data_IF_537135337959
#
_entry.id   IF_537135337959
#
_cell.length_a   1.000
_cell.length_b   1.000
_cell.length_c   1.000
_cell.angle_alpha   90.00
_cell.angle_beta   90.00
_cell.angle_gamma   90.00
#
_symmetry.space_group_name_H-M   'P 1'
#
loop_
_entity.id
_entity.type
_entity.pdbx_description
1 polymer ?
#
# COMPACT_ATOMS: atom_id res chain seq x y z
N UNK A 1 39.68 20.55 -4.55
CA UNK A 1 38.50 21.07 -5.64
C UNK A 1 37.78 21.79 -4.68
N UNK A 2 37.19 23.19 -5.11
CA UNK A 2 35.99 23.40 -4.67
C UNK A 2 34.64 22.60 -4.15
N UNK A 3 34.28 22.55 -3.06
CA UNK A 3 32.97 21.75 -3.50
C UNK A 3 31.80 22.30 -4.08
N UNK A 4 31.35 21.99 -4.41
CA UNK A 4 30.21 22.28 -5.57
C UNK A 4 29.03 22.87 -4.43
N UNK A 5 28.35 23.82 -4.57
CA UNK A 5 27.50 24.49 -3.74
C UNK A 5 26.28 23.59 -3.85
N UNK A 6 25.79 23.78 -2.81
CA UNK A 6 24.47 22.43 -2.71
C UNK A 6 23.66 23.32 -4.17
N UNK A 7 23.22 24.74 -4.08
CA UNK A 7 22.45 25.28 -5.48
C UNK A 7 22.92 25.36 -6.40
N UNK A 8 24.12 24.88 -6.88
CA UNK A 8 24.54 24.09 -7.73
C UNK A 8 23.91 22.64 -8.26
N UNK A 9 24.09 21.84 -7.22
CA UNK A 9 24.04 20.18 -7.87
C UNK A 9 22.52 20.21 -7.25
N UNK A 10 21.49 21.06 -6.92
CA UNK A 10 20.54 21.16 -6.70
C UNK A 10 19.48 21.24 -8.49
N UNK A 11 20.02 22.77 -8.67
CA UNK A 11 19.74 22.54 -10.54
C UNK A 11 20.14 22.03 -10.72
N UNK A 12 20.97 21.15 -11.13
CA UNK A 12 21.27 19.88 -11.28
C UNK A 12 20.66 18.82 -11.40
N UNK A 13 20.23 18.65 -10.37
CA UNK A 13 19.26 17.96 -9.79
C UNK A 13 17.62 18.14 -10.43
N UNK A 14 17.35 19.10 -10.34
CA UNK A 14 16.68 19.22 -10.70
C UNK A 14 15.53 19.51 -12.27
N UNK A 15 16.62 19.87 -12.93
CA UNK A 15 16.80 19.94 -14.59
C UNK A 15 17.08 18.22 -14.97
N UNK A 16 17.83 17.06 -14.19
CA UNK A 16 17.71 16.02 -14.62
C UNK A 16 16.51 14.91 -14.60
N UNK A 17 15.85 15.21 -12.97
CA UNK A 17 15.22 14.27 -12.28
C UNK A 17 13.74 15.12 -12.30
N UNK A 18 13.68 16.36 -12.92
CA UNK A 18 12.62 16.52 -12.07
C UNK A 18 12.29 17.93 -13.50
N UNK A 19 12.28 17.57 -14.56
CA UNK A 19 12.36 18.89 -15.46
C UNK A 19 10.81 19.62 -15.46
N UNK A 20 10.11 18.80 -15.03
CA UNK A 20 8.84 19.32 -15.13
C UNK A 20 8.20 20.93 -13.92
N UNK A 21 9.17 20.16 -13.00
CA UNK A 21 9.52 21.92 -11.92
C UNK A 21 9.77 23.31 -12.31
N UNK A 22 10.71 22.79 -13.34
CA UNK A 22 10.74 24.24 -14.57
C UNK A 22 9.57 24.66 -15.54
N UNK A 23 8.97 24.21 -15.94
CA UNK A 23 8.29 24.26 -17.17
C UNK A 23 7.70 25.26 -16.61
N UNK A 24 7.09 26.23 -17.72
CA UNK A 24 6.15 27.53 -17.66
C UNK A 24 4.71 26.94 -17.55
N UNK A 25 4.31 27.54 -16.40
CA UNK A 25 2.78 27.68 -16.47
C UNK A 25 2.52 26.21 -15.51
N UNK A 26 3.11 25.53 -14.66
CA UNK A 26 3.37 24.88 -13.80
C UNK A 26 3.55 25.71 -12.00
N UNK A 27 2.53 25.44 -11.29
CA UNK A 27 2.55 25.78 -9.98
C UNK A 27 2.65 24.35 -8.60
N UNK A 28 3.73 25.15 -8.17
CA UNK A 28 3.71 23.94 -6.74
C UNK A 28 3.01 24.39 -5.46
N UNK A 29 2.97 23.26 -4.58
CA UNK A 29 2.59 23.13 -3.84
C UNK A 29 3.88 22.80 -2.31
N UNK A 30 4.37 23.78 -1.76
CA UNK A 30 5.26 22.86 -0.86
C UNK A 30 4.97 22.87 0.46
N UNK A 31 5.20 21.84 1.06
CA UNK A 31 4.50 21.11 2.31
C UNK A 31 5.91 22.16 3.64
N UNK A 32 5.86 22.91 3.84
CA UNK A 32 6.35 24.05 4.82
C UNK A 32 6.21 23.46 6.44
N UNK A 33 7.17 22.93 7.45
CA UNK A 33 7.19 22.86 8.26
C UNK A 33 7.72 24.29 9.20
N UNK A 34 8.76 25.34 8.95
CA UNK A 34 9.45 26.02 9.46
C UNK A 34 10.88 25.41 9.82
N UNK A 35 10.89 24.03 9.89
CA UNK A 35 12.15 23.20 10.18
C UNK A 35 13.16 23.66 8.94
N UNK A 36 14.45 23.55 9.49
CA UNK A 36 15.84 23.77 7.94
C UNK A 36 15.48 23.09 6.79
N UNK A 37 15.17 21.82 6.74
CA UNK A 37 14.57 21.32 5.81
C UNK A 37 14.01 21.67 4.79
N UNK A 38 13.16 22.19 5.41
CA UNK A 38 11.54 23.04 4.32
C UNK A 38 11.92 24.29 4.05
N UNK A 39 12.77 25.15 5.19
CA UNK A 39 12.86 26.11 4.25
C UNK A 39 14.12 26.54 3.30
N UNK A 40 15.06 25.30 3.97
CA UNK A 40 16.36 25.29 2.20
C UNK A 40 15.69 24.92 1.02
N UNK A 41 14.60 23.91 1.40
CA UNK A 41 13.81 23.88 -0.03
C UNK A 41 12.91 24.90 -0.51
N UNK A 42 12.39 25.69 0.25
CA UNK A 42 11.63 26.85 -0.41
C UNK A 42 12.67 27.75 -0.90
N UNK A 43 14.02 28.35 -0.14
CA UNK A 43 15.00 29.41 -0.08
C UNK A 43 15.41 29.05 -2.40
N UNK A 44 15.82 27.55 -2.01
CA UNK A 44 16.37 26.86 -3.28
C UNK A 44 15.03 27.02 -4.68
N UNK A 45 14.36 27.00 -4.07
CA UNK A 45 13.02 26.99 -5.42
C UNK A 45 12.21 27.76 -5.60
N UNK A 46 12.37 28.80 -4.79
CA UNK A 46 12.07 30.80 -4.82
C UNK A 46 13.60 31.34 -5.60
N UNK A 47 14.99 30.71 -5.56
CA UNK A 47 16.26 31.31 -6.30
C UNK A 47 15.93 30.85 -7.86
N UNK A 48 15.40 29.93 -8.12
CA UNK A 48 15.19 29.23 -9.49
C UNK A 48 13.99 30.01 -9.76
N UNK A 49 12.95 30.61 -9.80
CA UNK A 49 12.25 31.35 -9.91
C UNK A 49 10.94 30.19 -9.92
N UNK A 50 11.01 29.12 -9.29
CA UNK A 50 10.19 28.27 -9.87
C UNK A 50 8.53 28.91 -9.27
N UNK A 51 7.46 28.76 -9.60
CA UNK A 51 5.91 29.18 -8.96
C UNK A 51 5.68 28.31 -7.98
N UNK A 52 5.37 28.41 -6.85
CA UNK A 52 4.81 27.89 -5.95
C UNK A 52 4.11 28.68 -5.23
N UNK A 53 2.89 27.90 -4.37
CA UNK A 53 2.69 28.34 -2.81
C UNK A 53 3.21 27.20 -1.08
N UNK A 54 2.85 27.79 -0.37
CA UNK A 54 3.24 26.78 0.70
C UNK A 54 1.83 26.39 1.22
N UNK A 55 1.97 25.04 2.11
CA UNK A 55 0.89 24.66 3.00
C UNK A 55 2.01 24.62 4.11
N UNK A 56 1.37 25.40 5.20
CA UNK A 56 1.26 24.58 6.56
C UNK A 56 0.49 24.00 7.54
N UNK A 57 0.60 22.88 7.88
CA UNK A 57 -0.22 22.52 8.96
C UNK A 57 0.16 22.83 10.55
N UNK A 58 -0.76 23.23 10.99
CA UNK A 58 -1.07 23.39 12.52
C UNK A 58 -1.58 22.07 13.32
N UNK A 59 -0.44 21.44 13.86
CA UNK A 59 -1.58 20.11 14.45
C UNK A 59 -1.96 20.59 15.69
N UNK A 60 -1.41 21.36 16.80
CA UNK A 60 -1.42 22.03 17.96
C UNK A 60 -0.73 21.11 19.23
N UNK A 61 0.25 20.21 18.52
CA UNK A 61 0.66 19.38 19.69
C UNK A 61 1.63 19.98 20.47
N UNK A 62 2.00 20.83 20.21
CA UNK A 62 3.56 21.46 20.92
C UNK A 62 2.77 23.04 21.60
N UNK A 63 1.29 23.19 22.03
CA UNK A 63 1.20 24.23 22.63
C UNK A 63 1.90 25.38 21.65
N UNK A 64 2.49 26.68 22.48
CA UNK A 64 3.14 27.59 22.00
C UNK A 64 3.97 27.44 20.65
N UNK A 65 4.94 26.36 20.71
CA UNK A 65 5.83 26.47 19.60
C UNK A 65 5.00 26.02 18.65
N UNK A 66 3.81 25.75 18.24
CA UNK A 66 3.34 25.50 17.19
C UNK A 66 2.81 26.60 16.40
N UNK A 67 2.05 27.55 17.58
CA UNK A 67 1.71 28.89 17.30
C UNK A 67 3.38 29.69 16.45
N UNK A 68 4.31 29.54 17.42
CA UNK A 68 5.51 30.10 17.24
C UNK A 68 6.05 29.69 15.56
N UNK A 69 5.93 28.44 15.21
CA UNK A 69 6.26 28.13 14.07
C UNK A 69 5.41 28.50 12.67
N UNK A 70 3.99 28.36 13.16
CA UNK A 70 3.10 28.61 12.21
C UNK A 70 3.27 30.22 11.81
N UNK A 71 3.73 31.34 13.10
CA UNK A 71 4.09 32.62 12.73
C UNK A 71 5.19 32.74 11.89
N UNK A 72 6.48 31.88 12.17
CA UNK A 72 7.18 32.22 11.42
C UNK A 72 7.22 31.98 9.74
N UNK A 73 6.79 30.87 9.45
CA UNK A 73 6.41 30.34 8.04
C UNK A 73 5.27 31.69 7.53
N UNK A 74 4.65 32.27 8.22
CA UNK A 74 3.59 33.54 7.58
C UNK A 74 4.29 34.23 7.60
N UNK A 75 5.16 34.53 8.30
CA UNK A 75 5.97 36.19 8.14
C UNK A 75 7.43 35.35 6.97
N UNK A 76 7.80 34.77 6.44
CA UNK A 76 8.70 33.91 5.51
C UNK A 76 7.66 34.33 4.33
N UNK A 77 6.57 33.74 4.36
CA UNK A 77 5.37 33.80 3.27
C UNK A 77 5.25 35.43 2.85
N UNK A 78 5.06 36.15 3.77
CA UNK A 78 4.40 37.55 3.46
C UNK A 78 5.70 38.31 2.95
N UNK A 79 6.87 37.98 3.07
CA UNK A 79 8.37 38.69 3.15
C UNK A 79 8.72 38.33 1.79
N UNK A 80 8.31 37.05 1.01
CA UNK A 80 9.04 36.63 -0.10
C UNK A 80 7.80 36.97 -1.22
N UNK A 81 6.39 37.10 -0.44
CA UNK A 81 4.94 37.35 -1.75
C UNK A 81 4.51 36.52 -2.11
N UNK A 82 5.47 35.33 -1.33
CA UNK A 82 4.43 33.69 -1.47
C UNK A 82 2.96 33.40 -0.64
N UNK A 83 2.12 33.28 -1.94
CA UNK A 83 0.82 32.28 -1.44
C UNK A 83 0.97 31.52 -0.03
N UNK A 84 0.26 31.36 1.10
CA UNK A 84 0.49 30.81 2.16
C UNK A 84 -1.36 30.16 2.10
N UNK A 85 -1.26 28.50 2.68
CA UNK A 85 -2.58 28.28 3.09
C UNK A 85 -1.80 27.39 4.22
N UNK A 86 -2.73 27.78 5.74
CA UNK A 86 -2.39 27.35 6.40
C UNK A 86 -3.91 26.74 7.19
N UNK A 87 -3.62 25.13 7.94
CA UNK A 87 -5.22 24.62 8.39
C UNK A 87 -4.51 24.63 9.99
N UNK A 88 -5.48 24.46 11.13
CA UNK A 88 -5.52 23.67 12.19
C UNK A 88 -6.36 22.55 11.98
N UNK A 89 -5.65 22.13 13.08
CA UNK A 89 -6.02 20.46 13.14
C UNK A 89 -6.16 20.09 14.34
N UNK A 90 -7.29 19.13 15.11
CA UNK A 90 -7.62 18.54 16.09
C UNK A 90 -7.13 17.16 15.76
N UNK A 91 -5.83 16.94 16.31
CA UNK A 91 -5.33 15.98 15.85
C UNK A 91 -5.45 14.87 17.16
N UNK A 92 -6.21 15.00 18.43
CA UNK A 92 -6.30 14.02 19.50
C UNK A 92 -7.83 13.75 19.33
N UNK A 93 -8.43 14.26 18.41
CA UNK A 93 -10.25 13.84 18.47
C UNK A 93 -10.26 12.75 17.06
N UNK A 94 -9.85 13.36 15.99
CA UNK A 94 -9.29 12.40 14.75
C UNK A 94 -8.79 11.39 15.54
N UNK A 95 -7.68 10.82 15.77
CA UNK A 95 -6.92 9.68 16.19
C UNK A 95 -7.81 8.96 17.41
N UNK A 96 -8.36 9.35 17.96
CA UNK A 96 -9.39 8.80 19.28
C UNK A 96 -10.52 8.25 18.48
N UNK A 97 -11.13 9.19 17.53
CA UNK A 97 -12.16 8.74 16.75
C UNK A 97 -12.06 7.24 15.61
N UNK A 98 -10.80 7.44 15.39
CA UNK A 98 -9.99 6.16 14.24
C UNK A 98 -9.21 4.97 15.05
N UNK A 99 -9.17 5.45 16.03
CA UNK A 99 -8.66 4.37 16.78
C UNK A 99 -6.89 4.02 16.34
N UNK A 100 -6.39 5.34 16.05
CA UNK A 100 -5.01 5.40 15.34
C UNK A 100 -3.72 6.29 16.28
N UNK A 101 -2.49 5.83 16.19
CA UNK A 101 -1.88 6.87 16.71
C UNK A 101 -1.83 8.36 16.32
N UNK A 102 -1.63 9.09 17.37
CA UNK A 102 -1.25 10.91 16.89
C UNK A 102 -0.44 10.77 15.64
N UNK A 103 0.49 9.88 16.16
CA UNK A 103 1.54 10.50 14.56
C UNK A 103 0.77 9.91 12.89
N UNK A 104 0.11 9.09 13.20
CA UNK A 104 -0.89 8.22 11.77
C UNK A 104 -2.10 9.79 11.43
N UNK A 105 -2.59 9.91 12.51
CA UNK A 105 -3.49 10.89 12.65
C UNK A 105 -3.36 11.94 11.82
N UNK A 106 -2.35 12.16 12.53
CA UNK A 106 -1.46 14.01 11.65
C UNK A 106 -0.42 13.49 10.54
N UNK A 107 -0.09 12.48 10.17
CA UNK A 107 -0.02 11.98 8.62
C UNK A 107 -1.22 12.10 7.57
N UNK A 108 -2.25 11.42 7.94
CA UNK A 108 -3.62 11.02 7.05
C UNK A 108 -4.15 12.73 6.87
N UNK A 109 -4.49 13.31 7.96
CA UNK A 109 -4.91 14.96 7.93
C UNK A 109 -3.96 15.86 6.76
N UNK A 110 -2.58 15.97 7.11
CA UNK A 110 -1.33 16.32 6.34
C UNK A 110 -1.91 16.27 4.51
N UNK A 111 -1.69 14.83 4.39
CA UNK A 111 -1.73 14.16 3.01
C UNK A 111 -3.27 14.63 2.76
N UNK A 112 -4.53 14.43 3.47
CA UNK A 112 -5.31 14.56 2.80
C UNK A 112 -5.44 16.44 2.46
N UNK A 113 -5.40 17.50 3.53
CA UNK A 113 -5.39 18.74 3.14
C UNK A 113 -4.42 19.12 1.28
N UNK A 114 -3.29 18.53 1.99
CA UNK A 114 -2.60 18.54 0.37
C UNK A 114 -2.86 17.90 -0.98
N UNK A 115 -3.28 17.18 -0.77
CA UNK A 115 -4.34 16.40 -1.73
C UNK A 115 -5.68 17.61 -2.37
N UNK A 116 -6.43 17.78 -0.89
CA UNK A 116 -7.58 18.49 -1.38
C UNK A 116 -6.70 20.40 -2.05
N UNK A 117 -5.98 20.95 -1.70
CA UNK A 117 -5.39 21.68 -2.12
C UNK A 117 -5.29 21.83 -3.83
N UNK A 118 -4.39 20.29 -3.95
CA UNK A 118 -4.03 20.30 -5.41
C UNK A 118 -5.67 20.28 -6.19
N UNK A 119 -6.13 19.67 -5.91
CA UNK A 119 -7.22 19.67 -6.78
C UNK A 119 -8.34 20.52 -6.51
N UNK A 120 -8.33 21.17 -5.91
CA UNK A 120 -9.17 23.10 -5.54
C UNK A 120 -8.07 23.89 -6.21
N UNK A 121 -6.88 24.20 -6.00
CA UNK A 121 -5.92 25.05 -6.65
C UNK A 121 -5.43 24.98 -7.66
N UNK A 122 -5.18 23.65 -8.40
CA UNK A 122 -4.93 23.29 -9.38
C UNK A 122 -3.22 23.18 -9.26
N UNK A 123 -2.72 22.95 -8.05
CA UNK A 123 -1.64 22.86 -7.92
C UNK A 123 -0.64 21.38 -9.22
N UNK A 124 0.10 21.39 -9.61
CA UNK A 124 0.71 20.06 -10.47
C UNK A 124 1.02 19.47 -9.61
N UNK A 125 1.72 19.44 -7.74
CA UNK A 125 2.02 18.27 -7.00
C UNK A 125 2.71 18.99 -5.72
N UNK A 126 2.78 18.61 -4.70
CA UNK A 126 4.14 18.78 -3.49
C UNK A 126 4.89 18.47 -3.05
N UNK A 127 5.73 19.32 -3.37
CA UNK A 127 7.04 19.08 -2.64
C UNK A 127 7.46 19.12 -1.33
N UNK A 128 7.90 17.85 -0.79
CA UNK A 128 8.45 18.02 0.54
C UNK A 128 10.00 17.29 0.64
N UNK A 129 10.18 17.99 1.72
CA UNK A 129 11.74 18.06 2.43
C UNK A 129 12.27 17.27 2.80
N UNK A 130 11.88 16.23 2.13
CA UNK A 130 12.82 14.77 2.74
C UNK A 130 14.23 14.45 2.17
N UNK A 131 15.13 14.49 3.30
CA UNK A 131 16.78 14.62 2.45
C UNK A 131 16.98 13.37 2.66
N UNK A 132 18.32 13.19 2.47
CA UNK A 132 19.46 11.36 2.63
C UNK A 132 19.15 10.90 3.98
N UNK A 133 19.41 11.01 4.85
CA UNK A 133 18.97 11.23 5.92
C UNK A 133 17.83 9.97 6.25
N UNK A 134 16.77 11.04 6.03
CA UNK A 134 15.18 10.31 6.20
C UNK A 134 14.96 8.54 5.27
N UNK A 135 15.62 8.81 3.80
CA UNK A 135 16.16 7.66 3.39
C UNK A 135 17.04 6.78 4.08
N UNK A 136 17.40 6.78 4.71
CA UNK A 136 18.43 6.07 5.86
C UNK A 136 17.11 5.49 6.89
N UNK A 137 16.91 6.01 7.32
CA UNK A 137 15.84 5.62 8.90
C UNK A 137 15.00 5.26 7.80
N UNK A 138 14.48 5.26 6.87
CA UNK A 138 13.06 4.77 6.33
C UNK A 138 13.88 2.81 6.10
N UNK A 139 14.89 3.04 5.53
CA UNK A 139 15.02 1.85 4.84
C UNK A 139 15.79 0.91 5.83
N UNK A 140 16.48 1.67 7.37
CA UNK A 140 16.88 0.66 8.52
C UNK A 140 15.80 0.37 9.48
N UNK A 141 14.46 1.73 9.11
CA UNK A 141 13.03 1.28 10.17
C UNK A 141 12.50 -0.27 9.33
N UNK A 142 11.95 -0.23 7.88
CA UNK A 142 11.82 -1.23 7.32
C UNK A 142 12.34 -2.34 7.48
N UNK A 143 13.62 -2.11 7.52
CA UNK A 143 14.48 -3.78 7.41
C UNK A 143 14.69 -4.13 8.94
N UNK A 144 14.64 -3.75 10.28
CA UNK A 144 14.14 -4.41 11.07
C UNK A 144 12.65 -4.53 11.60
N UNK A 145 11.97 -4.33 10.56
CA UNK A 145 10.70 -5.22 10.65
C UNK A 145 10.21 -6.09 10.10
N UNK A 146 11.20 -6.18 9.06
CA UNK A 146 11.58 -7.10 7.94
C UNK A 146 10.70 -6.77 6.60
N UNK A 147 11.30 -6.81 5.98
CA UNK A 147 10.83 -6.05 4.55
C UNK A 147 11.00 -6.93 3.39
N UNK A 148 10.28 -7.05 2.32
CA UNK A 148 10.51 -6.91 0.56
C UNK A 148 11.40 -6.35 0.22
N UNK A 149 11.72 -6.17 -1.28
CA UNK A 149 12.81 -5.65 -1.78
C UNK A 149 12.19 -4.28 -1.98
N UNK A 150 10.76 -4.31 -2.03
CA UNK A 150 10.01 -2.89 -2.25
C UNK A 150 10.26 -1.67 -0.95
N UNK A 151 10.51 -2.64 0.50
CA UNK A 151 10.94 -1.67 1.69
C UNK A 151 12.01 -1.47 1.37
N UNK A 152 13.34 -1.86 1.22
CA UNK A 152 14.36 -1.71 1.25
C UNK A 152 14.77 -0.31 -0.20
N UNK A 153 13.95 -0.33 -0.87
CA UNK A 153 13.93 0.49 -1.88
C UNK A 153 13.92 2.36 -0.80
N UNK A 154 13.57 1.90 0.18
CA UNK A 154 13.11 3.31 0.78
C UNK A 154 11.95 4.01 0.32
N UNK A 155 12.27 5.75 0.00
CA UNK A 155 11.48 6.77 -0.67
C UNK A 155 11.74 6.59 -1.53
N UNK A 156 10.58 7.25 -2.64
CA UNK A 156 11.18 7.33 -4.20
C UNK A 156 11.24 8.89 -4.01
N UNK A 157 11.76 9.27 -5.16
CA UNK A 157 11.47 10.75 -5.49
C UNK A 157 10.20 11.61 -5.60
N UNK A 158 9.59 10.47 -6.73
CA UNK A 158 8.42 10.83 -7.02
C UNK A 158 7.18 9.34 -6.37
N UNK A 159 6.38 10.12 -5.95
CA UNK A 159 4.91 8.66 -5.27
C UNK A 159 3.82 9.67 -5.50
N UNK A 160 2.88 9.24 -6.86
CA UNK A 160 1.71 10.03 -6.71
C UNK A 160 1.83 11.55 -7.10
N UNK A 161 1.52 12.40 -6.65
CA UNK A 161 1.19 13.86 -6.82
C UNK A 161 2.50 14.49 -5.33
N UNK A 162 3.86 13.64 -4.89
CA UNK A 162 4.46 13.82 -4.46
C UNK A 162 5.71 13.63 -4.63
N UNK A 163 7.25 15.11 -4.35
CA UNK A 163 8.18 15.17 -5.05
C UNK A 163 9.04 15.59 -3.80
N UNK A 164 10.33 14.26 -3.85
CA UNK A 164 11.37 14.52 -3.12
C UNK A 164 12.19 15.34 -3.56
N UNK A 165 12.20 16.65 -3.31
CA UNK A 165 13.66 17.30 -4.57
C UNK A 165 14.99 17.33 -3.51
N UNK A 166 14.63 16.88 -2.43
CA UNK A 166 15.71 16.47 -1.36
C UNK A 166 16.66 15.80 -1.00
N UNK A 167 15.66 14.65 -1.92
CA UNK A 167 16.61 13.30 -1.44
C UNK A 167 17.56 13.11 -1.35
N UNK A 168 18.69 13.43 -2.29
CA UNK A 168 19.96 13.08 -2.41
C UNK A 168 21.01 14.11 -1.99
N UNK A 169 20.40 14.84 -0.82
CA UNK A 169 21.28 15.56 -0.29
C UNK A 169 20.98 14.91 1.57
N UNK A 170 22.38 15.27 1.97
CA UNK A 170 22.38 15.13 2.86
C UNK A 170 21.99 16.23 3.95
N UNK A 171 21.46 16.05 5.47
CA UNK A 171 21.33 17.16 6.54
C UNK A 171 22.15 18.11 6.47
N UNK A 172 23.46 17.38 6.96
CA UNK A 172 24.65 18.55 7.29
C UNK A 172 24.86 19.14 5.46
N UNK A 173 24.70 19.00 4.86
CA UNK A 173 24.84 19.87 3.31
C UNK A 173 23.63 20.91 3.38
N UNK A 174 22.37 20.51 4.02
CA UNK A 174 21.22 21.18 3.80
C UNK A 174 21.73 22.29 4.77
N UNK A 175 22.17 21.85 6.04
CA UNK A 175 22.27 23.36 7.37
C UNK A 175 23.70 23.90 7.07
N UNK A 176 24.46 23.82 6.63
CA UNK A 176 25.70 24.33 6.40
C UNK A 176 25.02 25.14 4.99
N UNK A 177 24.47 24.85 4.09
CA UNK A 177 23.98 25.91 3.09
C UNK A 177 23.10 26.83 3.40
N UNK A 178 21.88 26.36 5.02
CA UNK A 178 20.97 27.66 5.40
C UNK A 178 22.03 27.94 6.21
N UNK A 179 22.84 28.15 7.49
CA UNK A 179 24.03 29.00 7.29
C UNK A 179 24.73 29.80 6.49
N UNK A 180 25.21 29.36 5.43
CA UNK A 180 25.98 30.23 4.43
C UNK A 180 25.19 31.09 3.74
N UNK A 181 23.94 31.35 3.94
CA UNK A 181 23.23 31.90 2.91
C UNK A 181 22.03 32.59 4.42
N UNK A 182 22.12 32.76 5.50
CA UNK A 182 21.34 33.22 6.66
C UNK A 182 20.05 32.75 6.36
N UNK A 183 19.84 32.11 6.47
CA UNK A 183 18.31 31.23 6.17
C UNK A 183 17.78 31.02 7.48
N UNK A 184 16.91 31.05 7.82
CA UNK A 184 16.49 31.65 9.33
C UNK A 184 15.20 30.11 9.17
N UNK A 185 15.30 29.38 10.49
CA UNK A 185 14.14 28.42 10.54
C UNK A 185 13.96 28.19 12.02
N UNK A 186 13.11 27.63 12.57
CA UNK A 186 12.34 26.90 13.59
C UNK A 186 13.11 25.23 13.93
N UNK A 187 13.81 25.34 15.48
CA UNK A 187 14.18 24.09 15.82
C UNK A 187 12.68 23.38 16.83
N UNK A 188 12.41 22.21 16.14
CA UNK A 188 11.66 20.94 16.87
C UNK A 188 12.07 20.70 18.01
N UNK A 189 11.48 20.99 19.17
CA UNK A 189 12.16 20.23 20.47
C UNK A 189 11.77 18.56 20.16
N UNK A 190 10.71 18.14 19.50
CA UNK A 190 10.81 16.86 20.03
C UNK A 190 11.66 16.21 19.00
N UNK A 191 12.55 16.63 18.48
CA UNK A 191 13.06 16.09 17.59
C UNK A 191 14.39 15.18 18.57
N UNK A 192 14.58 15.91 19.80
CA UNK A 192 15.52 15.70 20.83
C UNK A 192 15.41 14.20 21.70
N UNK A 193 13.68 13.55 21.52
CA UNK A 193 13.35 12.37 22.68
C UNK A 193 13.31 11.21 21.73
N UNK A 194 13.80 10.36 22.50
CA UNK A 194 13.88 8.72 21.74
C UNK A 194 12.74 7.93 22.11
N UNK A 195 11.43 8.60 21.86
CA UNK A 195 10.17 7.75 22.64
C UNK A 195 10.15 7.01 21.24
N UNK A 196 10.69 7.08 20.08
CA UNK A 196 9.64 6.28 18.69
C UNK A 196 11.34 5.84 17.93
N UNK A 197 10.86 4.52 17.51
CA UNK A 197 11.88 4.22 16.78
C UNK A 197 12.73 4.19 16.02
N UNK A 198 11.99 5.26 15.00
CA UNK A 198 12.73 6.27 14.16
C UNK A 198 13.99 7.19 14.78
N UNK A 199 13.74 7.82 15.64
CA UNK A 199 14.68 9.27 16.26
C UNK A 199 15.28 8.16 17.24
N UNK A 200 15.38 6.88 17.75
CA UNK A 200 16.31 5.44 17.89
C UNK A 200 17.57 5.38 17.22
N UNK A 201 16.48 5.23 15.79
CA UNK A 201 17.69 4.96 14.65
C UNK A 201 18.31 6.36 13.96
N UNK A 202 17.78 7.38 14.26
CA UNK A 202 17.97 8.64 13.92
C UNK A 202 19.31 8.99 15.17
N UNK A 203 19.03 8.83 16.01
CA UNK A 203 20.29 9.24 17.32
C UNK A 203 21.51 8.44 17.56
N UNK A 204 20.62 7.30 17.64
CA UNK A 204 21.68 5.88 18.26
C UNK A 204 22.22 4.95 17.27
N UNK A 205 21.97 4.81 15.95
CA UNK A 205 22.44 4.04 15.06
C UNK A 205 23.14 4.48 13.54
N UNK A 206 22.25 5.68 13.24
CA UNK A 206 22.88 6.29 12.02
C UNK A 206 24.37 7.15 12.25
N UNK A 207 24.54 7.71 13.42
CA UNK A 207 25.77 8.19 13.67
C UNK A 207 27.22 7.14 13.85
N UNK A 208 26.56 6.70 14.58
CA UNK A 208 27.78 4.94 14.48
C UNK A 208 28.10 4.25 12.91
N UNK A 209 26.95 3.96 12.19
CA UNK A 209 27.20 3.94 10.81
C UNK A 209 27.99 4.80 10.07
N UNK A 210 27.80 6.31 10.03
CA UNK A 210 28.43 7.82 9.69
C UNK A 210 29.83 7.81 10.36
N UNK A 211 30.31 7.20 11.38
CA UNK A 211 31.55 6.84 12.08
C UNK A 211 32.54 5.61 11.06
N UNK A 212 31.41 4.78 10.73
CA UNK A 212 31.90 3.81 9.93
C UNK A 212 32.12 4.37 8.73
N UNK A 213 31.06 4.99 7.77
CA UNK A 213 30.95 5.63 6.55
C UNK A 213 30.75 7.22 6.61
N UNK A 214 31.67 8.03 6.45
CA UNK A 214 30.84 9.22 6.56
C UNK A 214 30.00 9.60 5.31
N UNK A 215 30.49 9.05 4.39
CA UNK A 215 29.50 9.06 3.23
C UNK A 215 28.08 8.02 3.12
N UNK A 216 27.89 7.73 4.35
CA UNK A 216 26.53 6.40 4.24
C UNK A 216 25.62 7.26 3.21
N UNK A 217 25.65 8.56 3.90
CA UNK A 217 23.96 8.54 2.65
C UNK A 217 23.67 8.97 1.42
N UNK A 218 25.34 9.24 0.98
CA UNK A 218 25.70 9.17 -0.90
C UNK A 218 25.39 7.87 -0.47
N UNK A 219 25.86 6.78 -0.33
CA UNK A 219 26.07 5.28 -0.53
C UNK A 219 24.89 5.06 -0.23
N UNK A 220 24.03 5.11 0.23
CA UNK A 220 22.43 4.18 0.48
C UNK A 220 21.56 4.69 -0.74
N UNK A 221 21.81 6.15 -0.78
CA UNK A 221 21.13 6.95 -2.64
C UNK A 221 21.32 6.33 -3.28
N UNK A 222 22.73 5.70 -3.60
CA UNK A 222 23.07 5.09 -5.20
C UNK A 222 23.09 3.85 -4.84
N UNK A 223 22.78 2.80 -3.50
CA UNK A 223 22.36 1.74 -3.27
C UNK A 223 20.92 1.43 -3.94
N UNK A 224 19.86 2.45 -3.55
CA UNK A 224 18.07 2.36 -3.64
C UNK A 224 18.38 2.41 -5.25
N UNK A 225 19.16 3.63 -5.67
CA UNK A 225 19.11 3.85 -7.25
C UNK A 225 19.23 2.36 -8.33
N UNK A 226 20.47 1.79 -7.83
CA UNK A 226 20.59 0.31 -8.66
C UNK A 226 19.73 -0.48 -8.03
N UNK A 227 19.03 -0.61 -7.11
CA UNK A 227 18.14 -1.62 -6.21
C UNK A 227 16.44 -1.39 -7.00
N UNK A 228 16.55 0.06 -7.37
CA UNK A 228 15.33 0.25 -8.27
C UNK A 228 15.39 -0.32 -9.93
N UNK A 229 16.54 0.07 -10.28
CA UNK A 229 16.70 -1.05 -11.62
C UNK A 229 16.43 -2.61 -11.36
N UNK A 230 17.22 -3.09 -10.52
CA UNK A 230 16.76 -4.43 -10.05
C UNK A 230 15.37 -5.02 -10.23
N UNK A 231 14.85 -3.84 -9.64
CA UNK A 231 13.47 -4.07 -8.89
C UNK A 231 12.48 -4.10 -9.96
N UNK A 232 12.69 -3.03 -10.89
CA UNK A 232 12.15 -3.02 -12.19
C UNK A 232 12.13 -4.13 -13.22
N UNK A 233 13.50 -4.52 -13.15
CA UNK A 233 13.34 -5.76 -14.13
C UNK A 233 12.51 -7.43 -13.25
N UNK A 234 12.86 -7.17 -11.90
CA UNK A 234 11.81 -7.95 -11.05
C UNK A 234 10.81 -7.95 -11.54
N UNK A 235 10.12 -6.68 -11.12
CA UNK A 235 8.61 -6.95 -11.58
C UNK A 235 8.57 -7.04 -13.07
N UNK A 236 9.18 -6.76 -14.55
CA UNK A 236 8.65 -7.15 -15.32
C UNK A 236 8.95 -8.78 -15.76
N UNK A 237 9.79 -9.39 -15.18
CA UNK A 237 9.95 -10.78 -15.01
C UNK A 237 8.80 -11.82 -14.58
N UNK A 238 8.08 -10.88 -13.01
CA UNK A 238 6.84 -11.47 -12.09
C UNK A 238 5.83 -11.56 -13.39
N UNK A 239 5.41 -10.47 -13.99
CA UNK A 239 4.37 -10.30 -14.45
C UNK A 239 4.25 -11.50 -15.49
N UNK A 240 5.49 -11.41 -16.19
CA UNK A 240 5.72 -12.16 -17.13
C UNK A 240 5.09 -14.13 -16.72
N UNK A 241 5.68 -14.07 -15.89
CA UNK A 241 5.56 -15.28 -14.70
C UNK A 241 4.38 -15.46 -14.31
N UNK A 242 3.58 -14.63 -13.64
CA UNK A 242 2.12 -14.58 -13.14
C UNK A 242 1.53 -15.00 -14.29
N UNK A 243 1.41 -14.39 -15.87
CA UNK A 243 0.60 -14.14 -16.36
C UNK A 243 0.45 -15.75 -17.79
N UNK A 244 1.32 -16.33 -17.51
CA UNK A 244 1.73 -17.56 -17.78
C UNK A 244 1.31 -18.97 -17.00
N UNK A 245 1.24 -18.42 -15.44
CA UNK A 245 0.55 -19.77 -14.99
C UNK A 245 -0.26 -19.45 -14.20
N UNK A 246 -1.11 -17.97 -14.99
CA UNK A 246 -2.33 -17.95 -14.52
C UNK A 246 -3.70 -17.48 -15.15
N UNK A 247 -4.72 -18.12 -14.89
CA UNK A 247 -5.34 -17.68 -16.14
C UNK A 247 -7.43 -16.92 -15.19
N UNK A 248 -7.90 -16.30 -16.45
CA UNK A 248 -9.07 -16.06 -15.45
C UNK A 248 -10.23 -16.66 -15.52
N UNK A 249 -10.88 -16.71 -14.63
CA UNK A 249 -12.24 -17.72 -14.70
C UNK A 249 -13.28 -16.51 -14.40
N UNK A 250 -14.92 -17.46 -14.17
CA UNK A 250 -15.81 -16.47 -14.20
C UNK A 250 -15.52 -15.89 -12.58
N UNK A 251 -15.30 -16.41 -11.63
CA UNK A 251 -15.57 -16.00 -10.44
C UNK A 251 -13.96 -15.56 -9.88
N UNK A 252 -12.85 -15.29 -10.48
CA UNK A 252 -11.88 -14.71 -10.43
C UNK A 252 -10.65 -15.08 -10.94
N UNK A 253 -9.52 -15.77 -10.67
CA UNK A 253 -8.42 -16.32 -10.96
C UNK A 253 -8.03 -17.73 -10.72
N UNK A 254 -7.63 -18.44 -11.33
CA UNK A 254 -6.91 -20.06 -10.97
C UNK A 254 -5.42 -19.65 -11.55
N UNK A 255 -4.68 -20.87 -10.92
CA UNK A 255 -3.31 -20.53 -11.15
C UNK A 255 -2.85 -22.38 -10.77
N UNK A 256 -2.17 -22.70 -11.97
CA UNK A 256 -1.62 -23.88 -12.46
C UNK A 256 -0.37 -24.55 -11.63
N UNK A 257 -1.06 -25.36 -10.93
CA UNK A 257 -0.14 -25.81 -9.57
C UNK A 257 1.20 -26.80 -10.54
N UNK A 258 1.08 -27.23 -11.71
CA UNK A 258 2.26 -28.37 -12.21
C UNK A 258 3.05 -27.17 -12.78
N UNK A 259 2.84 -25.42 -13.41
CA UNK A 259 3.45 -24.99 -13.97
C UNK A 259 3.82 -24.28 -12.83
N UNK A 260 3.49 -24.48 -11.27
CA UNK A 260 3.97 -23.62 -10.47
C UNK A 260 4.98 -23.93 -9.93
N UNK A 261 5.14 -25.56 -10.28
CA UNK A 261 5.97 -26.43 -9.77
C UNK A 261 7.04 -26.62 -10.30
N UNK A 262 7.30 -26.36 -11.43
CA UNK A 262 8.20 -26.30 -12.46
C UNK A 262 9.28 -25.33 -12.27
N UNK A 263 8.75 -24.07 -11.41
CA UNK A 263 9.79 -22.95 -10.87
C UNK A 263 10.38 -22.96 -9.65
N UNK A 264 10.08 -24.22 -9.18
CA UNK A 264 10.96 -24.90 -7.82
C UNK A 264 11.19 -23.83 -7.22
N UNK A 265 12.60 -23.63 -6.56
CA UNK A 265 12.53 -22.59 -5.98
C UNK A 265 12.32 -21.09 -5.66
N UNK A 266 11.78 -20.61 -7.18
CA UNK A 266 11.33 -19.54 -7.05
C UNK A 266 9.13 -19.72 -6.56
N UNK A 267 8.71 -20.84 -6.76
CA UNK A 267 7.70 -20.94 -6.67
C UNK A 267 7.19 -20.03 -5.41
N UNK A 268 7.79 -20.53 -4.13
CA UNK A 268 7.28 -19.76 -2.66
C UNK A 268 6.86 -18.39 -3.26
N UNK A 269 8.10 -17.55 -3.81
CA UNK A 269 8.20 -16.35 -4.28
C UNK A 269 6.70 -15.59 -5.03
N UNK A 270 6.65 -16.43 -6.02
CA UNK A 270 5.60 -16.29 -6.75
C UNK A 270 3.75 -16.47 -6.30
N UNK A 271 4.06 -17.53 -5.26
CA UNK A 271 2.84 -17.11 -4.67
C UNK A 271 2.59 -16.13 -3.62
N UNK A 272 3.47 -15.81 -3.00
CA UNK A 272 3.94 -14.55 -2.09
C UNK A 272 3.04 -13.91 -2.95
N UNK A 273 3.54 -13.40 -4.04
CA UNK A 273 3.47 -11.80 -5.07
C UNK A 273 2.21 -12.12 -5.63
N UNK A 274 1.20 -12.94 -5.61
CA UNK A 274 0.36 -13.30 -6.22
C UNK A 274 -0.54 -13.09 -4.74
N UNK A 275 -0.86 -13.58 -3.62
CA UNK A 275 -1.75 -13.54 -2.64
C UNK A 275 -1.21 -12.53 -2.00
N UNK A 276 -0.28 -11.64 -1.85
CA UNK A 276 -0.04 -10.47 -1.49
C UNK A 276 -0.92 -9.66 -2.07
N UNK A 277 -1.45 -9.68 -3.47
CA UNK A 277 -2.77 -8.68 -4.11
C UNK A 277 -4.16 -9.02 -3.46
N UNK A 278 -3.85 -9.86 -2.37
CA UNK A 278 -5.41 -10.24 -1.77
C UNK A 278 -5.17 -9.99 -0.54
N UNK A 279 -4.36 -9.65 -0.18
CA UNK A 279 -3.96 -8.96 1.59
C UNK A 279 -3.92 -10.70 1.97
N UNK A 280 -3.05 -11.59 1.43
CA UNK A 280 -2.80 -13.08 1.64
C UNK A 280 -1.09 -13.60 1.75
N UNK A 281 -0.25 -12.51 1.59
CA UNK A 281 1.29 -12.54 1.02
C UNK A 281 1.66 -13.41 2.63
N UNK A 282 1.39 -12.91 3.75
CA UNK A 282 1.69 -14.21 4.97
C UNK A 282 1.51 -15.98 4.97
N UNK A 283 0.67 -16.10 4.14
CA UNK A 283 0.25 -17.76 3.85
C UNK A 283 0.74 -18.29 2.46
N UNK A 284 1.71 -17.87 1.95
CA UNK A 284 2.50 -18.23 0.77
C UNK A 284 2.97 -19.43 1.32
N UNK A 285 3.94 -19.19 2.56
CA UNK A 285 4.17 -20.37 2.89
C UNK A 285 3.56 -21.63 3.37
N UNK A 286 2.13 -21.68 3.80
CA UNK A 286 1.41 -22.38 3.97
C UNK A 286 0.82 -22.91 2.89
N UNK A 287 0.43 -22.10 1.79
CA UNK A 287 -0.02 -22.59 0.30
C UNK A 287 0.70 -23.58 -0.06
N UNK A 288 2.17 -23.31 0.12
CA UNK A 288 3.28 -23.79 -1.17
C UNK A 288 3.49 -25.41 -0.21
N UNK A 289 3.40 -25.61 0.89
CA UNK A 289 3.56 -26.61 1.70
C UNK A 289 2.29 -27.66 1.49
N UNK A 290 1.03 -27.12 0.89
CA UNK A 290 -0.06 -27.58 1.02
C UNK A 290 -0.09 -28.48 -0.58
N UNK A 291 0.85 -27.53 -1.62
CA UNK A 291 0.86 -27.93 -3.09
C UNK A 291 0.49 -29.45 -2.94
N UNK A 292 1.23 -30.44 -1.62
CA UNK A 292 0.65 -31.90 -2.10
C UNK A 292 0.09 -32.55 -1.11
N UNK A 293 -0.53 -31.38 -0.45
CA UNK A 293 -2.03 -32.32 0.16
C UNK A 293 -3.00 -32.50 -0.81
N UNK A 294 -4.18 -33.18 0.35
CA UNK A 294 -5.85 -33.52 -0.01
C UNK A 294 -5.76 -31.44 -0.89
N UNK A 295 -6.92 -32.33 -1.98
CA UNK A 295 -7.72 -31.13 -2.27
C UNK A 295 -8.89 -30.55 -1.11
N UNK A 296 -8.82 -29.33 -1.54
CA UNK A 296 -10.36 -28.77 -0.22
C UNK A 296 -9.73 -27.85 0.35
N UNK A 297 -8.51 -27.75 0.46
CA UNK A 297 -7.95 -26.65 1.51
C UNK A 297 -8.40 -25.25 1.56
N UNK A 298 -8.80 -24.54 2.34
CA UNK A 298 -8.71 -22.91 2.41
C UNK A 298 -8.11 -22.15 2.79
N UNK A 299 -8.10 -21.04 2.66
CA UNK A 299 -7.24 -19.97 3.45
C UNK A 299 -8.56 -18.62 2.94
N UNK A 300 -8.45 -17.95 3.74
CA UNK A 300 -9.20 -16.73 3.97
C UNK A 300 -8.39 -15.36 3.90
N UNK A 301 -8.85 -14.36 3.27
CA UNK A 301 -8.61 -13.00 4.13
C UNK A 301 -10.31 -12.35 3.93
N UNK A 302 -9.86 -10.50 4.46
CA UNK A 302 -11.19 -10.14 4.71
C UNK A 302 -11.55 -9.93 3.20
N UNK A 303 -11.61 -10.05 1.85
CA UNK A 303 -12.25 -10.06 0.80
C UNK A 303 -12.22 -10.95 -0.53
N UNK A 304 -11.27 -12.17 -0.08
CA UNK A 304 -10.98 -12.98 -1.28
C UNK A 304 -10.63 -14.39 -0.54
N UNK A 305 -10.95 -15.64 -0.89
CA UNK A 305 -10.66 -16.82 -0.80
C UNK A 305 -9.72 -17.48 -1.90
N UNK A 306 -8.78 -18.41 -1.02
CA UNK A 306 -8.03 -19.56 -2.00
C UNK A 306 -8.71 -20.72 -1.77
N UNK A 307 -8.43 -21.58 -2.44
CA UNK A 307 -8.92 -22.88 -2.38
C UNK A 307 -8.18 -23.70 -3.41
N UNK A 308 -7.02 -24.95 -2.56
CA UNK A 308 -7.04 -25.34 -3.34
C UNK A 308 -7.09 -26.48 -3.82
N UNK A 309 -7.27 -27.23 -5.53
CA UNK A 309 -7.90 -28.27 -5.92
C UNK A 309 -6.62 -29.25 -6.27
N UNK A 310 -6.81 -30.23 -7.13
CA UNK A 310 -5.90 -31.26 -7.23
C UNK A 310 -4.71 -30.71 -8.78
N UNK A 311 -5.72 -29.62 -9.71
CA UNK A 311 -4.47 -29.40 -10.59
C UNK A 311 -4.28 -27.79 -10.29
N UNK A 312 -5.06 -27.20 -9.47
CA UNK A 312 -5.45 -25.81 -9.67
C UNK A 312 -5.47 -25.05 -8.55
N UNK A 313 -4.74 -23.65 -8.04
CA UNK A 313 -5.65 -23.14 -7.03
C UNK A 313 -6.40 -21.93 -7.44
N UNK A 314 -7.51 -22.32 -6.87
CA UNK A 314 -8.23 -21.13 -7.17
C UNK A 314 -8.05 -19.78 -5.97
N UNK A 315 -8.62 -18.07 -6.61
CA UNK A 315 -8.37 -17.39 -6.07
C UNK A 315 -9.58 -16.61 -6.28
N UNK A 316 -10.49 -16.16 -5.63
CA UNK A 316 -12.33 -16.32 -5.21
C UNK A 316 -12.45 -15.08 -4.76
N UNK A 317 -13.23 -14.29 -5.06
CA UNK A 317 -13.91 -12.61 -3.99
C UNK A 317 -15.03 -13.43 -3.10
N UNK A 318 -15.19 -13.42 -1.88
CA UNK A 318 -15.50 -13.50 -0.79
C UNK A 318 -17.06 -12.33 -1.58
N UNK A 319 -17.88 -13.50 -1.66
CA UNK A 319 -19.32 -12.91 -2.00
C UNK A 319 -20.09 -13.14 -0.86
N UNK A 320 -20.66 -11.98 -0.22
CA UNK A 320 -22.17 -12.00 0.45
C UNK A 320 -22.86 -12.58 0.01
N UNK A 321 -22.96 -14.00 0.13
CA UNK A 321 -24.28 -14.64 -1.02
C UNK A 321 -25.69 -14.82 -0.27
N UNK A 322 -26.55 -14.07 -0.83
CA UNK A 322 -27.90 -14.43 -0.68
C UNK A 322 -28.14 -15.49 -0.16
N UNK A 323 -29.10 -16.14 0.91
CA UNK A 323 -29.97 -16.51 1.58
C UNK A 323 -29.09 -18.21 1.16
N UNK A 324 -28.57 -18.57 2.39
CA UNK A 324 -28.22 -19.88 2.78
C UNK A 324 -29.14 -21.26 2.66
N UNK A 325 -30.56 -21.20 2.52
CA UNK A 325 -31.80 -21.26 2.71
C UNK A 325 -32.97 -21.27 1.87
N UNK A 326 -33.22 -22.13 0.99
CA UNK A 326 -34.76 -22.01 0.28
C UNK A 326 -35.79 -23.13 1.02
N UNK A 327 -36.65 -22.60 1.38
CA UNK A 327 -38.18 -23.96 1.52
C UNK A 327 -38.67 -24.23 0.36
N UNK A 328 -39.07 -25.03 0.25
CA UNK A 328 -39.90 -25.64 -1.09
C UNK A 328 -41.24 -26.80 -0.29
N UNK A 329 -42.50 -25.92 -0.41
CA UNK A 329 -43.56 -26.16 0.45
C UNK A 329 -44.56 -27.14 -0.44
N UNK A 330 -44.20 -27.23 -1.40
CA UNK A 330 -45.02 -28.02 -2.48
C UNK A 330 -44.48 -28.05 -3.85
N UNK A 331 -44.75 -29.24 -4.58
CA UNK A 331 -44.48 -29.41 -6.14
C UNK A 331 -45.83 -29.68 -6.75
N UNK A 332 -45.75 -29.10 -7.90
CA UNK A 332 -44.47 -28.27 -8.97
C UNK A 332 -44.00 -27.08 -8.36
N UNK A 333 -42.83 -26.61 -8.58
CA UNK A 333 -42.10 -25.37 -8.18
C UNK A 333 -40.84 -24.93 -8.88
N UNK A 334 -40.88 -23.73 -9.48
CA UNK A 334 -40.03 -22.64 -10.05
C UNK A 334 -39.15 -21.95 -9.45
N UNK A 335 -38.08 -22.07 -8.94
CA UNK A 335 -36.95 -20.80 -8.07
C UNK A 335 -36.03 -20.42 -9.02
N UNK A 336 -35.72 -19.02 -9.15
CA UNK A 336 -34.85 -18.65 -10.38
C UNK A 336 -33.73 -18.03 -8.92
N UNK A 337 -33.82 -18.13 -8.23
CA UNK A 337 -32.95 -17.31 -6.94
C UNK A 337 -32.98 -17.49 -5.70
N UNK A 338 -31.90 -18.02 -4.84
CA UNK A 338 -30.13 -17.83 -5.40
C UNK A 338 -29.99 -19.17 -6.04
N UNK A 339 -30.77 -20.02 -6.45
CA UNK A 339 -30.42 -21.08 -7.51
C UNK A 339 -31.40 -21.34 -8.33
N UNK A 340 -31.39 -21.62 -9.76
CA UNK A 340 -32.52 -21.90 -10.30
C UNK A 340 -32.88 -23.20 -10.36
N UNK A 341 -33.80 -24.05 -9.34
CA UNK A 341 -34.48 -25.13 -9.24
C UNK A 341 -35.71 -25.25 -9.45
N UNK A 342 -35.72 -26.58 -10.75
CA UNK A 342 -37.31 -26.79 -11.23
C UNK A 342 -37.28 -28.10 -10.25
N UNK A 343 -38.49 -28.17 -9.71
CA UNK A 343 -39.31 -29.56 -8.95
C UNK A 343 -40.53 -29.78 -9.53
N UNK A 344 -40.82 -31.35 -10.36
CA UNK A 344 -41.44 -31.79 -10.95
C UNK A 344 -42.17 -32.82 -10.41
N UNK A 345 -42.77 -33.34 -10.69
CA UNK A 345 -43.31 -35.16 -10.60
C UNK A 345 -43.20 -35.41 -11.89
N UNK A 346 -42.62 -37.17 -11.89
CA UNK A 346 -42.45 -37.59 -12.51
C UNK A 346 -43.07 -39.23 -12.64
N UNK A 347 -43.65 -39.99 -13.35
CA UNK A 347 -44.34 -41.19 -12.95
C UNK A 347 -42.98 -42.44 -13.49
N UNK A 348 -42.10 -41.92 -14.17
CA UNK A 348 -41.20 -42.09 -14.90
C UNK A 348 -39.62 -42.04 -14.48
N UNK A 349 -38.51 -42.51 -14.52
CA UNK A 349 -37.12 -42.12 -14.47
C UNK A 349 -36.73 -42.04 -16.08
N UNK A 350 -36.77 -41.11 -16.77
CA UNK A 350 -36.15 -41.20 -18.28
C UNK A 350 -34.76 -40.52 -17.99
N UNK A 351 -33.99 -41.21 -18.65
CA UNK A 351 -32.36 -41.05 -18.68
C UNK A 351 -31.56 -42.14 -18.25
N UNK A 352 -30.25 -41.82 -18.65
CA UNK A 352 -29.03 -42.23 -17.49
C UNK A 352 -28.97 -40.52 -16.52
N UNK A 353 -29.06 -41.33 -15.53
CA UNK A 353 -28.45 -40.34 -14.17
C UNK A 353 -27.22 -39.72 -14.11
N UNK A 354 -26.72 -40.09 -15.33
CA UNK A 354 -24.92 -39.10 -15.13
C UNK A 354 -25.36 -37.81 -15.08
N UNK A 355 -26.41 -37.03 -15.48
CA UNK A 355 -26.41 -35.83 -15.47
C UNK A 355 -26.41 -35.14 -14.22
N UNK A 356 -25.33 -33.99 -13.37
CA UNK A 356 -25.01 -33.61 -12.75
C UNK A 356 -26.03 -32.85 -11.71
N UNK A 357 -26.88 -32.24 -12.94
CA UNK A 357 -27.89 -31.31 -12.54
C UNK A 357 -29.26 -31.82 -12.31
N UNK A 358 -29.70 -33.11 -12.64
CA UNK A 358 -30.98 -33.66 -12.30
C UNK A 358 -30.89 -34.52 -10.98
N UNK A 359 -31.85 -34.77 -10.08
CA UNK A 359 -32.13 -35.46 -8.86
C UNK A 359 -33.20 -36.12 -8.90
N UNK A 360 -33.70 -37.33 -9.03
CA UNK A 360 -34.67 -38.18 -8.59
C UNK A 360 -34.82 -38.55 -6.99
N UNK A 361 -36.13 -37.84 -6.59
CA UNK A 361 -36.51 -38.57 -5.26
C UNK A 361 -37.81 -38.93 -5.19
N UNK A 362 -37.91 -39.83 -4.11
CA UNK A 362 -38.93 -41.03 -4.06
C UNK A 362 -40.53 -39.94 -3.27
N UNK A 363 -41.35 -39.69 -3.61
CA UNK A 363 -42.07 -38.97 -3.13
C UNK A 363 -42.85 -39.47 -1.99
N UNK A 364 -43.06 -40.44 -1.56
CA UNK A 364 -43.45 -40.83 -0.90
C UNK A 364 -42.45 -41.02 0.54
N UNK A 365 -41.32 -40.63 0.67
CA UNK A 365 -40.26 -40.25 1.55
C UNK A 365 -40.52 -39.15 2.13
N UNK A 366 -41.07 -38.04 0.75
CA UNK A 366 -40.62 -36.52 0.92
C UNK A 366 -41.26 -35.90 2.54
N UNK A 367 -41.17 -35.51 3.44
CA UNK A 367 -41.82 -34.41 4.11
C UNK A 367 -41.58 -32.83 4.03
N UNK A 368 -42.68 -32.19 3.59
CA UNK A 368 -42.59 -30.94 3.15
C UNK A 368 -42.70 -30.42 4.62
N UNK A 369 -42.00 -29.08 4.80
CA UNK A 369 -41.39 -28.02 3.47
C UNK A 369 -40.29 -28.90 3.20
N UNK A 370 -39.49 -29.06 2.07
CA UNK A 370 -37.93 -29.13 1.86
C UNK A 370 -37.22 -27.76 1.76
N UNK A 371 -35.84 -28.47 2.41
CA UNK A 371 -34.95 -27.87 2.33
C UNK A 371 -33.49 -27.89 1.53
N UNK A 372 -33.78 -27.02 1.09
CA UNK A 372 -32.29 -26.69 -0.16
C UNK A 372 -31.33 -25.40 0.33
N UNK A 373 -30.29 -26.07 0.93
CA UNK A 373 -28.88 -25.75 1.43
C UNK A 373 -28.19 -26.19 1.25
N UNK A 374 -26.64 -25.31 1.28
CA UNK A 374 -25.64 -25.93 1.06
C UNK A 374 -25.47 -26.60 2.42
N UNK A 375 -24.26 -27.84 1.92
CA UNK A 375 -23.50 -29.16 2.63
C UNK A 375 -23.21 -28.74 4.09
N UNK A 376 -23.49 -29.23 4.94
CA UNK A 376 -23.07 -28.95 6.23
C UNK A 376 -22.34 -30.24 7.14
N UNK A 377 -21.91 -30.37 7.74
CA UNK A 377 -20.79 -31.12 8.82
C UNK A 377 -21.98 -32.01 9.12
N UNK A 378 -21.97 -33.44 9.41
CA UNK A 378 -22.95 -34.49 9.45
C UNK A 378 -24.21 -34.57 8.92
N UNK A 379 -24.34 -33.84 7.37
CA UNK A 379 -24.84 -34.25 6.35
C UNK A 379 -25.06 -35.56 5.50
N UNK A 380 -26.05 -36.97 5.62
CA UNK A 380 -25.69 -38.13 4.96
C UNK A 380 -26.97 -38.03 4.40
N UNK A 381 -27.03 -38.87 2.94
CA UNK A 381 -27.83 -38.82 2.14
C UNK A 381 -27.21 -40.48 1.87
N UNK A 382 -28.12 -41.41 1.40
CA UNK A 382 -28.38 -42.97 1.09
C UNK A 382 -28.88 -42.48 -0.59
N UNK A 383 -28.35 -43.22 -1.27
CA UNK A 383 -28.01 -43.09 -2.78
C UNK A 383 -29.02 -44.35 -3.06
N UNK A 384 -29.88 -44.36 -4.13
CA UNK A 384 -30.96 -45.22 -4.67
C UNK A 384 -30.28 -46.34 -4.86
N UNK A 385 -30.19 -47.42 -4.49
CA UNK A 385 -29.93 -48.96 -4.98
C UNK A 385 -28.40 -49.14 -4.29
N UNK A 386 -28.20 -48.46 -3.44
CA UNK A 386 -26.92 -48.86 -2.65
C UNK A 386 -27.88 -49.18 -1.13
N UNK A 387 -27.40 -50.34 -0.53
CA UNK A 387 -28.02 -50.69 0.58
C UNK A 387 -27.19 -50.24 2.31
N UNK A 388 -26.37 -48.97 2.10
CA UNK A 388 -25.50 -48.98 3.43
C UNK A 388 -25.18 -47.27 3.61
N UNK A 389 -24.82 -46.54 4.60
CA UNK A 389 -24.66 -45.16 4.98
C UNK A 389 -23.12 -45.03 3.91
#
# INVERSE_FOLDING_TARGET
>A
MKKESLYTAYVAHIEKSFPCIIEKGKRWLCAVSGGVDSMVMVHLLHSMGVDFAVAHCNFHLRGEESMRDETFVKRWAERHGVELHCVDFDTISYAESRGISIEMAARDMRYDFFHKLCVEKGYSGVMLAHHADDQVETILHNFTRGTSIEGLLGMGEIRDIYYRTLLPFAREEIENYARENDIKWVEDSTNATNEYTRNKIRHSVIPVLKEINPALCGSVYKNTEHLRGVNELYRLLLEEKIKNITEDTERGIRIDIEALRALETAAPTLIYEILRGYGMGERAGDLYRCLDAQSGKEFLSSTHRVVKDRLYIYIEPICERGVDEVEIDAVPVSIESPLSITAEMCDVIEGDCDDAIQVYLDKDKLCFPLKVRRWKEGDVFCPWGMGGK
#
